data_IF_072900253559
#
_entry.id   IF_072900253559
#
_cell.length_a   1.000
_cell.length_b   1.000
_cell.length_c   1.000
_cell.angle_alpha   90.00
_cell.angle_beta   90.00
_cell.angle_gamma   90.00
#
_symmetry.space_group_name_H-M   'P 1'
#
loop_
_entity.id
_entity.type
_entity.pdbx_description
1 polymer ?
#
# COMPACT_ATOMS: atom_id res chain seq x y z
N UNK A 1 -0.09 -17.98 -1.28
CA UNK A 1 0.20 -16.89 -0.55
C UNK A 1 -0.05 -15.80 -0.71
N UNK A 2 -0.72 -15.01 -0.17
CA UNK A 2 -1.01 -13.89 -0.21
C UNK A 2 -0.39 -12.71 0.99
N UNK A 3 1.03 -12.08 0.46
CA UNK A 3 1.36 -11.25 1.08
C UNK A 3 0.79 -9.35 0.56
N UNK A 4 -0.07 -9.50 1.74
CA UNK A 4 -0.51 -7.85 1.56
C UNK A 4 0.98 -6.81 1.90
N UNK A 5 1.24 -5.98 1.26
CA UNK A 5 2.15 -5.01 1.58
C UNK A 5 1.10 -3.83 1.69
N UNK A 6 1.43 -3.40 3.27
CA UNK A 6 0.78 -2.25 3.64
C UNK A 6 0.99 -0.63 3.29
N UNK A 7 1.96 -1.07 2.44
CA UNK A 7 2.61 0.44 1.77
C UNK A 7 1.96 0.32 0.34
N UNK A 8 1.77 1.49 -0.56
CA UNK A 8 1.10 1.85 -1.34
C UNK A 8 2.18 2.69 -2.42
N UNK A 9 2.85 1.68 -3.85
CA UNK A 9 3.30 2.64 -4.49
C UNK A 9 2.42 3.52 -5.28
N UNK A 10 2.27 5.17 -5.47
CA UNK A 10 1.70 5.55 -6.37
C UNK A 10 2.71 6.67 -7.06
N UNK A 11 2.85 6.49 -8.48
CA UNK A 11 3.98 7.39 -9.32
C UNK A 11 4.80 7.13 -8.72
N UNK A 12 5.95 8.15 -8.58
CA UNK A 12 7.81 8.01 -8.17
C UNK A 12 7.52 7.77 -6.48
N UNK A 13 6.51 7.55 -5.66
CA UNK A 13 6.85 7.74 -3.86
C UNK A 13 5.98 6.34 -3.40
N UNK A 14 6.19 6.05 -2.73
CA UNK A 14 6.00 5.39 -1.59
C UNK A 14 5.21 6.19 -0.26
N UNK A 15 4.13 5.19 -0.18
CA UNK A 15 3.38 5.97 0.96
C UNK A 15 2.62 4.93 1.86
N UNK A 16 2.63 4.70 3.05
CA UNK A 16 2.34 3.85 4.45
C UNK A 16 0.79 3.83 4.41
N UNK A 17 -0.25 3.05 4.04
CA UNK A 17 -1.03 3.01 4.64
C UNK A 17 -1.98 3.27 5.77
N UNK A 18 -2.45 3.96 5.74
CA UNK A 18 -3.69 4.76 7.11
C UNK A 18 -3.88 4.00 7.07
N UNK A 19 -4.57 4.00 8.89
CA UNK A 19 -5.71 2.89 9.57
C UNK A 19 -6.50 2.36 8.61
N UNK A 20 -7.72 3.69 8.69
CA UNK A 20 -8.93 4.10 8.44
C UNK A 20 -8.89 3.32 6.88
N UNK A 21 -7.86 2.73 6.60
CA UNK A 21 -7.71 1.99 5.03
C UNK A 21 -8.10 0.93 4.76
N UNK A 22 -8.21 0.04 6.27
CA UNK A 22 -8.01 -1.26 6.58
C UNK A 22 -9.50 -2.20 5.51
N UNK A 23 -10.58 -1.72 5.87
CA UNK A 23 -12.08 -2.07 4.81
C UNK A 23 -11.44 -1.70 3.71
N UNK A 24 -10.85 -0.52 2.95
CA UNK A 24 -11.10 -0.67 1.61
C UNK A 24 -9.91 -1.47 1.33
N UNK A 25 -8.55 -1.89 1.72
CA UNK A 25 -7.70 -2.33 1.06
C UNK A 25 -8.11 -4.42 1.34
N UNK A 26 -9.05 -4.41 2.30
CA UNK A 26 -9.62 -5.70 2.39
C UNK A 26 -10.63 -6.09 1.14
N UNK A 27 -11.27 -5.17 0.68
CA UNK A 27 -12.46 -4.58 -0.37
C UNK A 27 -12.13 -5.30 -1.50
N UNK A 28 -10.46 -4.17 -1.60
CA UNK A 28 -9.72 -4.04 -3.01
C UNK A 28 -9.13 -5.21 -3.08
N UNK A 29 -8.88 -6.06 -2.37
CA UNK A 29 -8.17 -7.58 -1.98
C UNK A 29 -9.31 -8.74 -2.66
N UNK A 30 -10.74 -8.54 -2.41
CA UNK A 30 -11.74 -9.44 -2.76
C UNK A 30 -12.39 -10.06 -1.41
N UNK A 31 -11.56 -9.51 -0.45
CA UNK A 31 -12.35 -9.76 1.06
C UNK A 31 -13.33 -8.80 1.31
N UNK A 32 -14.48 -9.45 2.20
CA UNK A 32 -16.26 -8.55 2.60
C UNK A 32 -15.53 -7.41 3.31
N UNK A 33 -14.59 -7.67 4.45
CA UNK A 33 -14.07 -6.24 5.15
C UNK A 33 -13.10 -6.66 5.92
N UNK A 34 -12.17 -5.79 6.79
CA UNK A 34 -11.36 -5.90 7.87
C UNK A 34 -11.71 -6.82 8.71
N UNK A 35 -10.85 -7.70 9.66
CA UNK A 35 -11.22 -7.98 11.20
C UNK A 35 -9.97 -7.30 12.21
N UNK A 36 -8.85 -7.81 12.78
CA UNK A 36 -8.29 -7.36 13.38
C UNK A 36 -7.28 -6.79 13.01
N UNK A 37 -6.89 -5.29 13.27
CA UNK A 37 -5.95 -4.56 12.82
C UNK A 37 -4.97 -4.12 13.96
N UNK A 38 -3.52 -4.85 13.63
CA UNK A 38 -2.50 -3.48 14.68
C UNK A 38 -1.83 -2.55 13.47
N UNK A 39 -1.87 -1.32 14.16
CA UNK A 39 -1.24 -0.40 13.59
C UNK A 39 -0.28 0.53 14.58
N UNK A 40 0.44 1.62 14.01
CA UNK A 40 1.64 2.35 14.50
C UNK A 40 1.40 3.34 14.37
N UNK A 41 2.67 4.62 14.63
CA UNK A 41 2.50 5.87 14.22
C UNK A 41 3.88 5.93 13.16
N UNK A 42 3.91 6.69 12.12
CA UNK A 42 5.18 7.30 11.33
C UNK A 42 6.08 7.68 12.23
N UNK A 43 6.03 8.40 13.21
CA UNK A 43 6.89 8.31 14.17
C UNK A 43 7.77 7.56 14.53
N UNK A 44 6.99 6.49 15.03
CA UNK A 44 7.12 5.44 15.64
C UNK A 44 8.01 4.54 14.93
N UNK A 45 7.81 4.56 13.48
CA UNK A 45 8.02 3.72 12.38
C UNK A 45 9.71 4.17 11.93
N UNK A 46 10.16 5.03 12.61
CA UNK A 46 11.35 6.24 12.40
C UNK A 46 11.09 6.55 10.74
N UNK A 47 10.14 5.94 9.68
CA UNK A 47 10.39 5.87 8.59
C UNK A 47 10.30 7.09 7.82
N UNK A 48 10.48 8.09 6.59
CA UNK A 48 10.24 8.74 5.85
C UNK A 48 9.75 9.22 5.10
N UNK A 49 8.39 8.55 5.17
CA UNK A 49 7.29 7.92 4.27
C UNK A 49 6.17 8.91 4.43
N UNK A 50 5.37 9.15 3.54
CA UNK A 50 4.07 9.97 3.27
C UNK A 50 2.91 8.82 4.11
N UNK A 51 2.03 9.28 4.85
CA UNK A 51 0.53 7.70 4.76
C UNK A 51 -0.29 8.86 3.43
N UNK A 52 -1.13 7.50 3.24
CA UNK A 52 -2.27 7.63 2.62
C UNK A 52 -3.51 7.04 2.79
N UNK A 53 -5.09 7.70 2.62
CA UNK A 53 -5.83 7.07 2.96
C UNK A 53 -6.81 6.59 1.99
N UNK A 54 -7.15 5.17 1.38
CA UNK A 54 -8.11 4.88 0.34
C UNK A 54 -9.22 5.68 -0.07
N UNK A 55 -9.99 6.26 0.69
CA UNK A 55 -10.78 6.47 0.51
C UNK A 55 -11.61 7.44 2.40
N UNK A 56 -11.74 8.81 2.11
CA UNK A 56 -11.26 9.90 0.22
C UNK A 56 -9.91 9.46 0.11
N UNK A 57 -9.52 9.94 -0.67
CA UNK A 57 -7.99 9.76 -1.36
C UNK A 57 -7.17 10.94 -0.81
N UNK A 58 -6.54 10.95 0.37
CA UNK A 58 -5.88 11.39 0.92
C UNK A 58 -4.13 11.06 1.55
N UNK A 59 -3.33 12.18 0.74
CA UNK A 59 -1.97 11.62 1.13
C UNK A 59 -1.95 12.64 2.62
N UNK A 60 -1.36 11.85 3.80
CA UNK A 60 -1.48 12.78 5.43
C UNK A 60 0.87 12.91 5.37
N UNK A 61 0.69 13.67 5.66
CA UNK A 61 2.23 14.42 5.68
C UNK A 61 2.06 14.11 7.29
N UNK A 62 1.58 14.02 8.60
CA UNK A 62 1.64 14.34 10.22
C UNK A 62 2.36 12.92 10.66
N UNK A 63 3.50 13.35 10.64
CA UNK A 63 3.94 11.82 11.99
C UNK A 63 3.17 11.14 12.99
N UNK A 64 1.97 11.75 13.79
CA UNK A 64 1.04 11.33 14.45
C UNK A 64 0.15 10.30 13.31
N UNK A 65 0.35 10.21 12.62
CA UNK A 65 -0.61 9.69 11.97
C UNK A 65 -0.52 8.12 12.32
N UNK A 66 -1.98 7.18 12.33
CA UNK A 66 -1.53 5.66 12.76
C UNK A 66 -1.67 5.20 11.42
N UNK A 67 -0.61 4.34 11.05
CA UNK A 67 -0.62 3.41 10.04
C UNK A 67 -0.78 2.21 10.38
N UNK A 68 -1.04 0.91 8.99
CA UNK A 68 -1.11 0.06 9.60
C UNK A 68 0.29 -0.49 9.61
N UNK A 69 0.34 -1.75 10.50
CA UNK A 69 1.38 -2.83 10.19
C UNK A 69 0.91 -3.93 10.31
N UNK A 70 -0.35 -4.48 10.16
CA UNK A 70 -0.71 -5.67 10.27
C UNK A 70 -2.60 -5.85 10.11
N UNK A 71 -3.14 -6.50 9.11
CA UNK A 71 -4.31 -6.63 8.79
C UNK A 71 -4.86 -8.15 8.65
N UNK A 72 -5.69 -8.51 9.16
CA UNK A 72 -6.48 -9.68 8.84
C UNK A 72 -7.90 -8.96 7.96
N UNK A 73 -7.70 -9.54 6.74
CA UNK A 73 -9.17 -9.68 5.88
C UNK A 73 -9.98 -10.78 5.76
N UNK A 74 -11.42 -10.25 6.17
CA UNK A 74 -12.71 -11.56 6.05
C UNK A 74 -13.42 -12.18 5.10
N UNK A 75 -13.21 -12.81 4.90
CA UNK A 75 -14.45 -13.85 3.78
C UNK A 75 -15.59 -13.47 4.25
N UNK A 76 -16.44 -13.18 3.39
CA UNK A 76 -18.36 -13.40 3.60
C UNK A 76 -18.38 -14.17 5.14
N UNK A 77 -19.28 -13.67 5.70
CA UNK A 77 -19.68 -15.23 7.19
C UNK A 77 -18.41 -15.19 8.14
N UNK A 78 -17.22 -14.76 7.66
CA UNK A 78 -16.27 -15.52 8.72
C UNK A 78 -16.09 -14.33 9.91
N UNK A 79 -16.10 -15.08 11.22
CA UNK A 79 -15.74 -13.98 12.16
C UNK A 79 -13.99 -13.75 12.17
N UNK A 80 -13.23 -12.45 12.92
CA UNK A 80 -12.47 -12.06 12.95
C UNK A 80 -11.95 -12.77 14.18
N UNK A 81 -10.29 -12.68 14.13
CA UNK A 81 -10.02 -13.36 15.57
C UNK A 81 -9.69 -11.86 16.60
N UNK A 82 -9.78 -12.91 17.69
CA UNK A 82 -9.94 -11.86 18.57
C UNK A 82 -8.35 -12.07 19.80
N UNK A 83 -7.94 -11.56 20.32
CA UNK A 83 -6.66 -11.47 21.26
C UNK A 83 -6.96 -12.55 22.24
N UNK A 84 -6.26 -13.50 22.42
CA UNK A 84 -6.09 -13.80 23.49
C UNK A 84 -5.42 -13.42 25.28
N UNK A 85 -5.32 -14.01 25.93
CA UNK A 85 -5.19 -13.58 27.15
C UNK A 85 -3.91 -12.57 27.25
N UNK A 86 -2.67 -13.56 26.34
CA UNK A 86 -1.26 -12.91 26.24
C UNK A 86 -1.69 -11.37 25.12
N UNK A 87 -2.70 -11.23 24.46
CA UNK A 87 -2.19 -10.68 23.29
C UNK A 87 -2.20 -10.80 22.20
N UNK A 88 -2.25 -12.27 21.74
CA UNK A 88 -1.56 -12.76 20.12
C UNK A 88 -3.07 -12.41 19.59
N UNK A 89 -2.95 -12.32 18.35
CA UNK A 89 -3.93 -12.49 17.33
C UNK A 89 -3.65 -13.22 16.18
N UNK A 90 -4.81 -14.48 16.16
CA UNK A 90 -4.47 -15.48 14.93
C UNK A 90 -3.68 -17.25 15.89
N UNK A 91 -3.29 -18.01 14.93
CA UNK A 91 -3.49 -19.84 15.18
C UNK A 91 -2.01 -19.38 15.74
N UNK A 92 -1.61 -20.57 17.16
CA UNK A 92 -0.37 -21.20 17.25
C UNK A 92 0.75 -20.70 18.33
N UNK A 93 0.55 -19.16 18.33
CA UNK A 93 1.32 -18.35 18.90
C UNK A 93 2.28 -18.70 20.45
N UNK A 94 3.14 -18.37 20.54
CA UNK A 94 4.12 -18.69 21.81
C UNK A 94 4.75 -17.30 21.94
N UNK A 95 4.49 -16.63 23.32
CA UNK A 95 4.17 -15.38 23.62
C UNK A 95 3.85 -14.86 23.77
N UNK A 96 3.75 -13.23 23.93
CA UNK A 96 2.73 -12.07 23.99
C UNK A 96 3.18 -11.56 23.08
N UNK A 97 1.82 -10.55 22.59
CA UNK A 97 1.43 -9.84 21.51
C UNK A 97 1.88 -10.15 20.05
N UNK A 98 1.77 -11.45 19.73
CA UNK A 98 2.11 -11.83 18.31
C UNK A 98 0.63 -11.21 17.75
N UNK A 99 0.99 -11.32 15.91
CA UNK A 99 -0.14 -10.83 15.52
C UNK A 99 0.34 -11.68 13.86
N UNK A 100 -0.94 -12.67 13.62
CA UNK A 100 -0.49 -14.08 12.35
C UNK A 100 -0.67 -15.20 13.74
N UNK A 101 0.21 -15.95 12.47
CA UNK A 101 0.16 -17.76 13.14
C UNK A 101 1.88 -17.88 13.25
N UNK A 102 1.89 -18.66 14.54
CA UNK A 102 2.91 -19.92 14.71
C UNK A 102 4.04 -18.79 15.08
N UNK A 103 3.97 -18.07 15.93
CA UNK A 103 4.96 -16.85 16.07
C UNK A 103 5.40 -17.73 17.39
N UNK A 104 7.24 -17.17 17.38
CA UNK A 104 7.50 -17.82 19.00
C UNK A 104 8.45 -16.55 19.30
N UNK A 105 8.10 -16.08 20.48
CA UNK A 105 8.37 -14.77 21.26
C UNK A 105 7.58 -14.15 21.30
N UNK A 106 7.74 -12.62 21.27
CA UNK A 106 6.55 -11.53 21.87
C UNK A 106 6.80 -10.22 20.50
N UNK A 107 5.69 -9.83 20.87
CA UNK A 107 5.52 -8.84 19.33
C UNK A 107 5.63 -9.30 17.86
N UNK A 108 6.08 -10.42 17.57
CA UNK A 108 6.46 -10.73 15.95
C UNK A 108 4.84 -10.15 15.69
N UNK A 109 5.24 -10.10 13.90
CA UNK A 109 4.11 -10.35 13.08
C UNK A 109 4.26 -10.47 11.90
N UNK A 110 3.47 -12.39 11.60
CA UNK A 110 3.61 -12.54 10.57
C UNK A 110 3.09 -14.50 10.74
N UNK A 111 3.35 -15.10 9.08
CA UNK A 111 2.81 -16.69 9.51
C UNK A 111 4.36 -17.32 8.93
N UNK A 112 4.41 -18.68 9.07
CA UNK A 112 4.91 -19.71 8.21
C UNK A 112 4.55 -19.81 7.33
N UNK A 113 5.23 -19.94 6.30
CA UNK A 113 4.96 -19.74 4.88
C UNK A 113 4.03 -20.94 4.24
N UNK A 114 3.87 -21.76 5.05
CA UNK A 114 3.32 -22.94 4.50
C UNK A 114 1.70 -23.39 5.00
N UNK A 115 1.17 -22.43 5.26
CA UNK A 115 0.06 -22.54 6.16
C UNK A 115 -1.25 -22.03 6.41
N UNK A 116 -1.23 -20.68 6.00
CA UNK A 116 -2.16 -20.05 5.78
C UNK A 116 -3.31 -19.70 5.13
N UNK A 117 -5.06 -20.18 5.20
CA UNK A 117 -6.09 -20.05 4.68
C UNK A 117 -6.49 -18.69 5.07
N UNK A 118 -5.93 -17.77 5.79
CA UNK A 118 -6.55 -16.49 5.95
C UNK A 118 -5.05 -15.63 6.08
N UNK A 119 -5.38 -14.46 5.44
CA UNK A 119 -4.48 -13.52 4.91
C UNK A 119 -3.81 -12.37 5.96
N UNK A 120 -2.12 -12.62 6.82
CA UNK A 120 -1.87 -11.75 7.46
C UNK A 120 -1.07 -11.05 6.54
N UNK A 121 -1.63 -9.58 6.49
CA UNK A 121 -0.10 -8.32 6.50
C UNK A 121 0.39 -8.69 7.31
N UNK A 122 2.09 -8.17 6.51
CA UNK A 122 3.33 -8.12 7.70
C UNK A 122 4.17 -6.69 6.99
N UNK A 123 4.77 -5.63 7.77
CA UNK A 123 5.96 -4.84 7.46
C UNK A 123 6.69 -5.98 8.18
N UNK A 124 7.88 -6.94 7.31
CA UNK A 124 8.89 -6.93 7.55
C UNK A 124 10.02 -5.73 7.72
N UNK A 125 9.98 -5.55 8.91
CA UNK A 125 11.10 -4.27 9.20
C UNK A 125 12.17 -4.98 10.29
N UNK A 126 12.61 -5.96 9.24
CA UNK A 126 13.80 -6.05 9.20
C UNK A 126 14.88 -4.98 8.23
N UNK A 127 16.00 -4.71 8.93
CA UNK A 127 16.79 -3.12 8.42
C UNK A 127 16.84 -3.41 6.72
N UNK A 128 16.76 -2.18 5.91
CA UNK A 128 16.68 -2.81 4.76
C UNK A 128 18.27 -2.94 3.85
N UNK A 129 18.37 -4.15 3.79
CA UNK A 129 19.37 -5.00 3.10
C UNK A 129 18.61 -5.56 1.99
N UNK A 130 18.94 -4.84 0.87
CA UNK A 130 18.27 -5.09 -0.35
C UNK A 130 17.88 -6.12 -1.16
N UNK A 131 17.50 -5.67 -2.54
CA UNK A 131 16.81 -6.51 -3.54
C UNK A 131 15.09 -6.61 -3.40
N UNK A 132 14.56 -5.53 -4.45
CA UNK A 132 14.01 -5.98 -5.31
C UNK A 132 13.96 -5.22 -6.55
N UNK A 133 14.45 -5.48 -7.34
CA UNK A 133 14.71 -4.89 -8.96
C UNK A 133 13.26 -4.63 -9.61
N UNK A 134 13.27 -3.05 -9.60
CA UNK A 134 12.33 -2.92 -10.30
C UNK A 134 12.05 -3.45 -11.79
N UNK A 135 11.57 -4.10 -12.48
CA UNK A 135 11.27 -4.12 -13.81
C UNK A 135 11.75 -3.02 -14.43
N UNK A 136 12.25 -3.14 -15.56
CA UNK A 136 12.97 -1.81 -16.57
C UNK A 136 11.62 -1.15 -17.08
N UNK A 137 11.02 -0.19 -17.09
CA UNK A 137 9.99 0.71 -17.68
C UNK A 137 10.41 0.32 -19.36
N UNK A 138 9.40 -0.56 -20.63
CA UNK A 138 9.83 -0.47 -21.58
C UNK A 138 9.49 0.70 -22.54
N UNK A 139 10.65 1.67 -22.70
CA UNK A 139 10.74 2.53 -23.48
C UNK A 139 10.32 2.13 -24.68
N UNK A 140 9.00 2.77 -25.28
CA UNK A 140 8.96 2.43 -26.44
C UNK A 140 7.88 3.77 -26.89
N UNK A 141 8.09 4.95 -26.70
CA UNK A 141 7.69 6.17 -26.85
C UNK A 141 7.51 6.11 -28.67
N UNK A 142 6.03 5.90 -29.62
CA UNK A 142 5.97 6.56 -30.60
C UNK A 142 6.12 8.02 -30.81
N UNK A 143 7.40 8.96 -31.28
CA UNK A 143 7.89 9.69 -32.07
C UNK A 143 7.21 10.02 -33.02
N UNK A 144 5.77 10.92 -33.26
CA UNK A 144 5.18 12.04 -34.42
C UNK A 144 5.46 13.36 -33.94
N UNK A 145 6.40 13.87 -34.89
CA UNK A 145 7.57 15.22 -34.69
C UNK A 145 6.05 16.31 -35.37
N UNK A 146 5.75 17.16 -34.54
CA UNK A 146 4.70 18.72 -35.28
C UNK A 146 6.05 19.07 -36.22
N UNK A 147 5.85 19.06 -37.46
CA UNK A 147 6.18 19.92 -38.27
C UNK A 147 6.07 21.45 -38.08
N UNK A 148 7.12 22.37 -38.33
CA UNK A 148 6.91 23.70 -38.52
C UNK A 148 7.36 24.12 -39.77
N UNK A 149 6.29 24.88 -41.07
CA UNK A 149 7.01 25.34 -41.81
C UNK A 149 6.31 26.78 -41.57
N UNK A 150 7.68 27.88 -41.90
CA UNK A 150 8.29 29.36 -41.37
C UNK A 150 6.93 29.68 -43.07
N UNK A 151 6.54 30.55 -42.82
CA UNK A 151 6.12 31.60 -44.41
C UNK A 151 6.93 32.79 -43.96
N UNK A 152 7.92 32.94 -45.01
CA UNK A 152 8.03 34.42 -45.32
C UNK A 152 7.39 34.94 -46.48
N UNK A 153 6.92 36.41 -45.93
CA UNK A 153 6.74 37.91 -46.40
C UNK A 153 5.96 38.00 -48.14
N UNK A 154 4.81 38.37 -48.45
CA UNK A 154 4.29 40.04 -48.89
C UNK A 154 4.57 40.37 -50.50
N UNK A 155 3.51 41.15 -51.04
CA UNK A 155 2.82 41.92 -50.59
C UNK A 155 1.12 41.94 -51.23
N UNK A 156 0.06 42.31 -51.18
CA UNK A 156 -1.14 42.60 -51.95
C UNK A 156 -1.29 43.19 -53.16
N UNK A 157 -2.96 43.05 -53.36
CA UNK A 157 -3.82 44.09 -54.10
C UNK A 157 -5.38 44.11 -53.49
N UNK A 158 -5.47 44.70 -53.45
CA UNK A 158 -7.07 44.93 -52.98
C UNK A 158 -7.68 44.91 -54.22
N UNK A 159 -9.29 44.43 -54.19
CA UNK A 159 -10.26 44.89 -54.64
C UNK A 159 -11.95 44.34 -54.41
N UNK A 160 -12.61 45.43 -53.44
CA UNK A 160 -14.03 45.21 -53.15
C UNK A 160 -14.94 45.23 -53.94
N UNK A 161 -16.08 44.19 -54.19
CA UNK A 161 -17.17 44.68 -54.87
C UNK A 161 -18.49 43.90 -54.20
N UNK A 162 -19.46 44.14 -53.94
CA UNK A 162 -21.09 43.55 -54.24
C UNK A 162 -21.26 43.02 -55.66
#
# INVERSE_FOLDING_TARGET
MVRVSIYVQYGPHVYMLEASSADDICRWMGYSKAGSIRGTTLHVLGVSASAIKMTPFEIIKERSTRMLVALECLKAGQKACTADKDGNIGTGNKGKNNFGDYNNGNNNIGVPATLSNRITASTNISQPSALLTAPKPSTTIPTTQPSTTIPTTQPSTNLTAS
#
